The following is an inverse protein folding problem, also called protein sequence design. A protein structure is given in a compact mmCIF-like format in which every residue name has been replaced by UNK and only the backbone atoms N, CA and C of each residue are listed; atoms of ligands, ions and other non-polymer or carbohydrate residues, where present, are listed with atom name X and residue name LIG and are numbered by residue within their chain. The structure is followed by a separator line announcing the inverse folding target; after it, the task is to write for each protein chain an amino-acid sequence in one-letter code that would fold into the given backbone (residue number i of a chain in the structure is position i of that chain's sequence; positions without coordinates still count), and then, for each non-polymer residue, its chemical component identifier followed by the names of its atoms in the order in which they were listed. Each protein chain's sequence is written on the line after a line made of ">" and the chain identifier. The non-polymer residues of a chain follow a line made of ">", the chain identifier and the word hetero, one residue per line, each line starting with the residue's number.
data_IF_100863109905
#
_entry.id   IF_100863109905
#
_cell.length_a   1.000
_cell.length_b   1.000
_cell.length_c   1.000
_cell.angle_alpha   90.00
_cell.angle_beta   90.00
_cell.angle_gamma   90.00
#
_symmetry.space_group_name_H-M   'P 1'
#
loop_
_entity.id
_entity.type
_entity.pdbx_description
1 polymer ?
#
# COMPACT_ATOMS: atom_id res chain seq x y z
N UNK A 1 -41.93 29.06 -50.84
CA UNK A 1 -42.41 27.43 -50.96
C UNK A 1 -42.24 26.52 -49.52
N UNK A 2 -42.84 25.47 -49.54
CA UNK A 2 -43.53 24.53 -48.80
C UNK A 2 -43.22 24.45 -47.20
N UNK A 3 -44.55 24.09 -46.87
CA UNK A 3 -45.12 23.36 -45.80
C UNK A 3 -44.31 23.08 -44.57
N UNK A 4 -45.11 23.58 -43.30
CA UNK A 4 -45.63 22.07 -42.76
C UNK A 4 -44.73 20.94 -41.96
N UNK A 5 -44.66 20.69 -40.69
CA UNK A 5 -44.98 19.51 -39.99
C UNK A 5 -44.15 19.57 -38.79
N UNK A 6 -45.16 19.32 -37.84
CA UNK A 6 -44.76 18.54 -36.23
C UNK A 6 -44.92 17.24 -36.03
N UNK A 7 -43.79 16.51 -35.39
CA UNK A 7 -43.80 15.22 -34.70
C UNK A 7 -42.97 15.06 -34.30
N UNK A 8 -43.26 15.60 -32.01
CA UNK A 8 -43.27 13.91 -31.61
C UNK A 8 -42.81 12.72 -31.61
N UNK A 9 -42.40 12.63 -29.89
CA UNK A 9 -42.10 11.27 -29.20
C UNK A 9 -41.23 10.20 -30.03
N UNK A 10 -40.46 10.10 -28.63
CA UNK A 10 -40.09 8.56 -29.01
C UNK A 10 -38.61 8.01 -27.95
N UNK A 11 -38.89 7.75 -26.84
CA UNK A 11 -38.09 7.24 -25.87
C UNK A 11 -37.35 6.03 -25.96
N UNK A 12 -36.26 6.02 -26.44
CA UNK A 12 -35.15 5.11 -26.80
C UNK A 12 -34.82 4.48 -25.02
N UNK A 13 -35.42 3.07 -24.44
CA UNK A 13 -34.64 3.01 -23.48
C UNK A 13 -33.24 2.16 -23.78
N UNK A 14 -32.46 2.36 -22.82
CA UNK A 14 -30.91 1.61 -22.80
C UNK A 14 -31.24 0.41 -22.17
N UNK A 15 -31.85 -0.74 -22.93
CA UNK A 15 -32.15 -2.02 -22.69
C UNK A 15 -31.07 -2.60 -23.62
N UNK A 16 -29.53 -2.76 -23.34
CA UNK A 16 -28.91 -3.94 -23.72
C UNK A 16 -29.67 -5.14 -23.91
N UNK A 17 -30.41 -5.45 -25.41
CA UNK A 17 -30.32 -6.97 -25.38
C UNK A 17 -29.69 -7.71 -25.83
N UNK A 18 -29.38 -8.87 -25.35
CA UNK A 18 -28.26 -9.71 -25.30
C UNK A 18 -29.60 -10.14 -26.94
N UNK A 19 -29.01 -10.31 -28.15
CA UNK A 19 -29.67 -10.66 -28.86
C UNK A 19 -28.80 -12.32 -29.16
N UNK A 20 -29.05 -13.33 -28.66
CA UNK A 20 -29.38 -14.45 -28.95
C UNK A 20 -29.43 -14.99 -30.60
N UNK A 21 -28.53 -15.87 -31.30
CA UNK A 21 -28.87 -16.36 -32.69
C UNK A 21 -29.34 -17.99 -32.28
N UNK A 22 -31.10 -17.76 -32.10
CA UNK A 22 -31.99 -18.84 -32.50
C UNK A 22 -31.89 -19.38 -33.47
N UNK A 23 -30.81 -20.67 -33.54
CA UNK A 23 -30.93 -21.18 -35.02
C UNK A 23 -32.43 -22.11 -35.50
N UNK A 24 -33.36 -21.35 -36.05
CA UNK A 24 -34.08 -22.38 -36.53
C UNK A 24 -34.01 -23.14 -37.29
N UNK A 25 -33.69 -24.28 -37.11
CA UNK A 25 -33.67 -26.14 -37.66
C UNK A 25 -35.12 -26.12 -38.21
N UNK A 26 -34.66 -26.12 -39.73
CA UNK A 26 -36.11 -26.66 -40.23
C UNK A 26 -36.38 -27.99 -40.37
N UNK A 27 -37.69 -27.86 -39.99
CA UNK A 27 -38.50 -29.37 -40.03
C UNK A 27 -38.07 -30.69 -40.74
N UNK A 28 -37.73 -31.93 -40.40
CA UNK A 28 -37.65 -32.93 -40.60
C UNK A 28 -38.97 -33.80 -40.11
N UNK A 29 -40.20 -34.59 -40.61
CA UNK A 29 -40.90 -35.10 -40.37
C UNK A 29 -40.95 -36.68 -39.13
N UNK A 30 -41.75 -37.14 -37.96
CA UNK A 30 -41.97 -37.98 -37.87
C UNK A 30 -41.28 -38.09 -36.63
N UNK A 31 -42.45 -39.04 -35.50
CA UNK A 31 -42.81 -39.58 -33.95
C UNK A 31 -41.20 -38.98 -32.96
N UNK A 32 -42.26 -38.69 -31.67
CA UNK A 32 -41.87 -38.85 -30.63
C UNK A 32 -42.03 -37.07 -29.89
N UNK A 33 -43.03 -36.90 -29.11
CA UNK A 33 -43.07 -35.85 -28.60
C UNK A 33 -42.76 -35.92 -26.94
N UNK A 34 -41.62 -36.52 -26.79
CA UNK A 34 -40.91 -36.19 -25.90
C UNK A 34 -39.34 -35.28 -25.74
N UNK A 35 -39.15 -34.56 -27.17
CA UNK A 35 -37.94 -34.08 -27.03
C UNK A 35 -37.90 -32.44 -26.89
N UNK A 36 -39.27 -31.70 -27.47
CA UNK A 36 -38.91 -30.38 -27.44
C UNK A 36 -38.51 -29.77 -25.78
N UNK A 37 -39.77 -30.28 -24.91
CA UNK A 37 -39.46 -29.51 -23.71
C UNK A 37 -38.36 -29.89 -22.68
N UNK A 38 -37.51 -31.29 -23.18
CA UNK A 38 -36.34 -31.69 -22.70
C UNK A 38 -35.26 -30.56 -22.62
N UNK A 39 -35.41 -30.28 -24.41
CA UNK A 39 -34.50 -29.59 -24.92
C UNK A 39 -34.51 -28.07 -23.84
N UNK A 40 -35.70 -27.35 -24.14
CA UNK A 40 -35.72 -26.43 -23.74
C UNK A 40 -35.47 -26.12 -22.33
N UNK A 41 -35.47 -27.32 -21.72
CA UNK A 41 -35.21 -27.19 -20.12
C UNK A 41 -33.65 -27.72 -20.00
N UNK A 42 -32.71 -28.18 -20.96
CA UNK A 42 -31.73 -28.00 -20.77
C UNK A 42 -31.05 -26.98 -21.40
N UNK A 43 -31.20 -26.16 -22.76
CA UNK A 43 -31.32 -24.64 -22.91
C UNK A 43 -30.99 -24.03 -21.80
N UNK A 44 -32.58 -23.67 -21.10
CA UNK A 44 -32.46 -22.93 -19.90
C UNK A 44 -31.68 -23.15 -18.63
N UNK A 45 -31.03 -24.66 -18.84
CA UNK A 45 -30.07 -25.20 -18.17
C UNK A 45 -28.66 -23.89 -18.14
N UNK A 46 -28.46 -24.41 -19.40
CA UNK A 46 -26.95 -24.64 -20.20
C UNK A 46 -27.12 -22.56 -20.43
N UNK A 47 -28.24 -21.99 -20.18
CA UNK A 47 -27.70 -20.49 -20.21
C UNK A 47 -27.82 -20.02 -19.25
N UNK A 48 -28.87 -20.53 -18.07
CA UNK A 48 -28.55 -20.11 -16.74
C UNK A 48 -26.92 -20.16 -16.18
N UNK A 49 -26.83 -21.11 -15.90
CA UNK A 49 -25.25 -21.56 -15.91
C UNK A 49 -23.91 -20.80 -16.68
N UNK A 50 -24.50 -20.06 -17.98
CA UNK A 50 -23.90 -19.61 -18.76
C UNK A 50 -23.62 -17.91 -18.29
N UNK A 51 -25.10 -17.51 -17.91
CA UNK A 51 -25.36 -15.98 -17.22
C UNK A 51 -24.76 -16.19 -16.15
N UNK A 52 -24.67 -16.87 -15.16
CA UNK A 52 -24.04 -16.96 -13.67
C UNK A 52 -23.03 -17.26 -13.77
N UNK A 53 -22.07 -17.46 -14.63
CA UNK A 53 -20.54 -17.83 -14.75
C UNK A 53 -20.45 -16.45 -15.39
N UNK A 54 -20.82 -15.58 -16.10
CA UNK A 54 -20.75 -14.27 -16.62
C UNK A 54 -20.61 -13.13 -15.55
N UNK A 55 -21.50 -13.37 -14.96
CA UNK A 55 -22.00 -12.49 -13.16
C UNK A 55 -20.59 -12.51 -12.80
N UNK A 56 -20.43 -14.14 -12.52
CA UNK A 56 -19.67 -14.33 -11.40
C UNK A 56 -17.98 -13.56 -11.91
N UNK A 57 -18.06 -13.43 -13.33
CA UNK A 57 -16.82 -13.19 -13.82
C UNK A 57 -16.50 -11.80 -13.38
N UNK A 58 -17.91 -11.13 -13.94
CA UNK A 58 -18.13 -9.53 -13.45
C UNK A 58 -18.06 -9.16 -12.28
N UNK A 59 -18.22 -9.63 -11.18
CA UNK A 59 -18.27 -9.46 -9.51
C UNK A 59 -17.11 -9.71 -9.55
N UNK A 60 -15.97 -10.39 -9.69
CA UNK A 60 -14.34 -10.85 -9.64
C UNK A 60 -14.08 -10.00 -10.13
N UNK A 61 -14.03 -9.51 -11.29
CA UNK A 61 -13.32 -8.36 -11.68
C UNK A 61 -13.52 -6.90 -11.13
N UNK A 62 -14.47 -6.74 -10.74
CA UNK A 62 -15.18 -5.30 -9.82
C UNK A 62 -14.26 -5.52 -8.95
N UNK A 63 -14.15 -6.68 -7.71
CA UNK A 63 -13.54 -7.01 -6.99
C UNK A 63 -11.98 -6.72 -6.72
N UNK A 64 -11.38 -7.08 -7.95
CA UNK A 64 -10.12 -6.93 -8.14
C UNK A 64 -9.87 -5.58 -8.51
N UNK A 65 -10.48 -4.62 -8.99
CA UNK A 65 -10.44 -3.54 -9.22
C UNK A 65 -10.90 -2.55 -8.04
N UNK A 66 -12.36 -2.51 -7.41
CA UNK A 66 -12.24 -2.23 -5.98
C UNK A 66 -10.28 -2.52 -5.00
N UNK A 67 -10.52 -3.49 -4.74
CA UNK A 67 -9.14 -3.83 -4.20
C UNK A 67 -7.94 -3.09 -4.76
N UNK A 68 -7.69 -2.89 -6.10
CA UNK A 68 -6.49 -2.25 -6.62
C UNK A 68 -6.47 -0.75 -6.29
N UNK A 69 -7.86 -0.09 -6.11
CA UNK A 69 -8.24 1.11 -5.63
C UNK A 69 -8.07 1.14 -4.52
N UNK A 70 -8.99 0.56 -3.83
CA UNK A 70 -8.11 0.90 -2.03
C UNK A 70 -6.83 -0.02 -1.82
N UNK A 71 -5.96 -0.56 -2.35
CA UNK A 71 -4.50 -0.67 -2.18
C UNK A 71 -4.04 0.95 -2.52
N UNK A 72 -4.17 1.35 -4.17
CA UNK A 72 -3.65 2.72 -4.20
C UNK A 72 -4.65 3.81 -3.30
N UNK A 73 -5.26 3.81 -2.52
CA UNK A 73 -5.80 4.61 -1.59
C UNK A 73 -5.01 4.89 -0.19
N UNK A 74 -4.89 3.08 0.18
CA UNK A 74 -3.85 2.93 1.00
C UNK A 74 -2.50 3.71 1.56
N UNK A 75 -2.14 3.05 -0.23
CA UNK A 75 -0.21 4.16 -0.45
C UNK A 75 -1.05 5.01 -0.34
N UNK A 76 -1.18 5.92 -1.21
CA UNK A 76 -1.47 7.42 -1.26
C UNK A 76 -1.83 8.30 0.41
N UNK A 77 -2.50 7.38 0.75
CA UNK A 77 -2.95 8.09 2.45
C UNK A 77 -1.69 7.80 3.35
N UNK A 78 -0.71 7.01 3.24
CA UNK A 78 0.29 7.33 3.93
C UNK A 78 1.64 7.82 3.78
N UNK A 79 1.59 7.46 2.45
CA UNK A 79 2.81 8.91 1.90
C UNK A 79 2.56 10.02 1.91
N UNK A 80 0.75 10.44 1.85
CA UNK A 80 0.53 11.90 1.93
C UNK A 80 1.09 12.13 3.64
N UNK A 81 0.25 11.11 4.08
CA UNK A 81 0.57 11.52 5.54
C UNK A 81 2.52 11.67 5.95
N UNK A 82 3.34 11.24 5.38
CA UNK A 82 4.76 10.99 5.95
C UNK A 82 4.90 12.55 5.37
N UNK A 83 4.57 12.96 3.93
CA UNK A 83 4.71 14.23 3.15
C UNK A 83 4.12 15.03 4.24
N UNK A 84 3.40 15.51 4.83
CA UNK A 84 2.18 16.64 5.65
C UNK A 84 3.10 16.18 6.92
N UNK A 85 3.71 15.14 7.35
CA UNK A 85 4.74 15.69 8.75
C UNK A 85 5.79 15.66 8.35
N UNK A 86 6.70 16.36 6.95
CA UNK A 86 7.72 16.34 6.45
C UNK A 86 8.49 15.25 7.00
N UNK A 87 8.50 14.25 6.64
CA UNK A 87 9.39 13.07 6.75
C UNK A 87 10.36 12.53 5.76
N UNK A 88 11.50 11.73 5.84
CA UNK A 88 12.63 11.54 5.00
C UNK A 88 12.90 10.67 5.31
N UNK A 89 12.77 9.59 4.34
CA UNK A 89 13.56 8.13 4.56
C UNK A 89 14.73 8.22 4.91
N UNK A 90 15.08 7.16 6.05
CA UNK A 90 16.71 7.59 6.73
C UNK A 90 16.93 6.26 5.73
N UNK A 91 17.99 6.25 5.43
CA UNK A 91 19.18 5.03 4.89
C UNK A 91 18.62 3.56 5.26
N UNK A 92 18.14 2.79 4.62
CA UNK A 92 17.82 1.45 5.20
C UNK A 92 18.60 0.32 5.81
N UNK A 93 18.26 0.66 6.87
CA UNK A 93 19.60 -0.91 7.91
C UNK A 93 19.41 -2.14 7.00
N UNK A 94 18.82 -2.51 6.50
CA UNK A 94 18.42 -3.30 5.53
C UNK A 94 19.46 -3.53 3.55
N UNK A 95 19.61 -2.14 3.98
CA UNK A 95 20.76 -2.33 2.36
C UNK A 95 19.64 -1.86 1.22
N UNK A 96 18.32 -2.34 1.38
CA UNK A 96 17.26 -2.31 0.69
C UNK A 96 16.97 -0.29 0.45
N UNK A 97 16.71 -0.32 -1.37
CA UNK A 97 16.45 0.92 -1.64
C UNK A 97 14.48 0.87 -1.29
N UNK A 98 13.87 0.01 -0.72
CA UNK A 98 12.45 -0.21 -0.19
C UNK A 98 12.28 1.06 0.14
N UNK A 99 10.93 1.66 0.04
CA UNK A 99 10.42 2.48 0.85
C UNK A 99 9.27 2.24 2.03
N UNK A 100 9.35 0.47 1.76
CA UNK A 100 8.53 -0.20 2.73
C UNK A 100 9.35 -1.00 3.47
N UNK A 101 8.77 -1.68 4.89
CA UNK A 101 10.18 -1.65 6.12
C UNK A 101 10.92 -1.45 6.15
N UNK A 102 10.60 0.44 6.16
CA UNK A 102 11.71 1.14 6.22
C UNK A 102 11.99 2.52 7.61
N UNK A 103 12.68 3.26 7.25
CA UNK A 103 12.45 4.41 9.02
C UNK A 103 12.39 5.86 7.99
N UNK A 104 11.30 6.20 8.98
CA UNK A 104 11.55 7.94 8.72
C UNK A 104 12.08 8.38 9.61
N UNK A 105 12.40 9.54 9.41
CA UNK A 105 12.39 10.92 9.93
C UNK A 105 11.82 12.26 9.90
N UNK A 106 10.80 12.70 10.62
CA UNK A 106 10.01 13.87 10.43
C UNK A 106 10.21 15.17 11.02
N UNK A 107 10.90 16.09 10.82
CA UNK A 107 10.97 17.71 11.19
C UNK A 107 9.71 18.18 11.03
N UNK A 108 8.64 18.41 12.16
CA UNK A 108 7.81 19.05 12.52
C UNK A 108 7.74 20.41 11.77
N UNK A 109 9.14 21.17 12.19
CA UNK A 109 9.54 22.70 11.31
C UNK A 109 10.79 23.04 11.20
N UNK A 110 10.89 22.67 9.86
CA UNK A 110 12.20 23.13 8.85
C UNK A 110 12.51 24.50 9.09
N UNK A 111 11.92 25.20 9.92
CA UNK A 111 12.78 26.94 10.28
C UNK A 111 12.90 26.31 12.13
N UNK A 112 12.38 25.56 13.11
CA UNK A 112 12.45 25.43 14.72
C UNK A 112 13.51 24.30 14.80
N UNK A 113 15.18 25.00 15.24
CA UNK A 113 15.78 24.13 15.78
C UNK A 113 15.37 23.18 16.97
N UNK A 114 14.40 23.51 17.63
CA UNK A 114 13.81 23.38 18.79
C UNK A 114 13.13 21.99 18.93
N UNK A 115 12.68 21.97 17.76
CA UNK A 115 11.64 20.69 17.61
C UNK A 115 12.42 19.16 17.48
N UNK A 116 12.11 18.48 18.26
CA UNK A 116 12.69 17.03 18.56
C UNK A 116 12.37 16.36 16.94
N UNK A 117 12.94 15.67 16.26
CA UNK A 117 12.73 14.75 15.46
C UNK A 117 12.08 13.85 15.72
N UNK A 118 10.94 13.71 15.27
CA UNK A 118 10.34 12.50 15.11
C UNK A 118 10.49 10.94 14.14
N UNK A 119 10.45 9.91 14.82
CA UNK A 119 10.84 9.13 13.68
C UNK A 119 9.47 7.69 13.72
N UNK A 120 9.07 7.22 12.69
CA UNK A 120 8.50 6.33 12.25
C UNK A 120 8.89 5.28 11.44
N UNK A 121 8.12 3.84 11.64
CA UNK A 121 8.88 2.83 10.95
C UNK A 121 7.22 2.25 10.25
N UNK A 122 7.47 2.25 8.74
CA UNK A 122 6.91 2.32 8.10
C UNK A 122 6.79 0.43 7.20
N UNK A 123 5.73 0.00 7.98
CA UNK A 123 5.33 -1.45 7.53
C UNK A 123 5.97 -1.86 6.11
N UNK A 124 5.76 -3.79 5.73
CA UNK A 124 5.84 -3.93 4.48
C UNK A 124 4.68 -3.38 3.44
N UNK A 125 4.99 -3.71 2.28
CA UNK A 125 3.90 -2.95 1.44
C UNK A 125 3.10 -4.16 1.46
N UNK A 126 2.89 -5.21 1.95
CA UNK A 126 1.49 -5.91 2.49
C UNK A 126 0.81 -5.61 3.78
N UNK A 127 1.63 -4.92 4.41
CA UNK A 127 0.61 -4.44 6.02
C UNK A 127 0.20 -3.33 5.26
N UNK A 128 0.78 -2.54 4.39
CA UNK A 128 0.14 -1.33 3.95
C UNK A 128 -1.13 -1.45 3.23
N UNK A 129 -1.34 -2.86 2.21
CA UNK A 129 -2.37 -2.18 1.80
C UNK A 129 -3.62 -3.23 2.58
N UNK A 130 -3.50 -3.74 3.54
CA UNK A 130 -4.70 -4.69 4.64
C UNK A 130 -4.77 -3.01 5.81
N UNK A 131 -3.55 -2.27 6.16
CA UNK A 131 -3.87 -1.61 7.49
C UNK A 131 -4.18 0.24 6.72
N UNK A 132 -3.15 0.03 5.83
CA UNK A 132 -3.64 1.65 5.12
C UNK A 132 -2.40 2.32 6.26
N UNK A 133 -3.01 3.28 6.79
CA UNK A 133 -1.93 4.26 7.93
C UNK A 133 -1.61 3.64 9.28
N UNK A 134 -2.77 2.43 9.69
CA UNK A 134 -2.09 2.02 11.00
C UNK A 134 -0.82 1.38 10.49
N UNK A 135 -0.26 0.73 9.50
CA UNK A 135 1.04 0.30 8.67
C UNK A 135 1.89 1.30 9.55
N UNK A 136 1.99 2.63 9.56
CA UNK A 136 2.36 3.69 9.96
C UNK A 136 2.73 3.81 12.00
N UNK A 137 4.07 3.42 12.35
CA UNK A 137 4.09 3.62 13.60
C UNK A 137 4.98 4.49 14.26
N UNK A 138 4.84 4.99 15.34
CA UNK A 138 5.64 6.13 15.75
C UNK A 138 6.79 4.85 16.58
N UNK A 139 7.98 5.00 16.77
CA UNK A 139 8.84 4.62 17.42
C UNK A 139 9.99 5.42 18.05
N UNK A 140 10.39 5.21 19.20
CA UNK A 140 11.01 6.06 20.11
C UNK A 140 12.63 5.49 20.74
N UNK A 141 12.71 4.44 20.40
CA UNK A 141 13.67 3.60 20.95
C UNK A 141 14.39 3.02 19.92
N UNK A 142 15.69 2.72 20.30
CA UNK A 142 15.95 1.81 19.27
C UNK A 142 17.63 1.09 19.49
N UNK A 143 17.65 -0.19 19.83
CA UNK A 143 18.45 -1.65 20.07
C UNK A 143 18.77 -2.22 19.23
N UNK A 144 20.39 -2.31 18.98
CA UNK A 144 20.76 -3.06 17.97
C UNK A 144 21.59 -4.25 18.77
N UNK A 145 21.56 -5.39 18.91
CA UNK A 145 21.33 -7.15 19.28
C UNK A 145 22.48 -7.43 18.13
N UNK A 146 23.57 -8.54 18.61
CA UNK A 146 24.21 -9.29 18.37
C UNK A 146 23.99 -10.26 17.37
N UNK A 147 23.16 -10.60 17.24
CA UNK A 147 22.29 -11.24 16.03
C UNK A 147 22.10 -10.89 15.05
N UNK A 148 22.57 -9.16 14.74
CA UNK A 148 22.38 -8.36 13.46
C UNK A 148 20.86 -7.90 13.59
N UNK A 149 19.96 -7.80 14.62
CA UNK A 149 19.01 -6.96 14.58
C UNK A 149 18.94 -5.78 15.01
N UNK A 150 18.40 -4.82 14.71
CA UNK A 150 17.99 -3.67 15.24
C UNK A 150 16.48 -3.94 15.71
N UNK A 151 16.32 -3.48 16.95
CA UNK A 151 14.73 -3.19 17.62
C UNK A 151 14.32 -1.88 17.73
N UNK A 152 13.66 -1.87 17.03
CA UNK A 152 12.34 -0.68 18.05
C UNK A 152 11.23 -0.49 19.13
N UNK A 153 10.95 0.15 19.73
CA UNK A 153 10.09 0.62 20.71
C UNK A 153 9.58 1.27 19.80
N UNK A 154 7.89 0.45 20.24
CA UNK A 154 7.02 1.93 19.81
C UNK A 154 6.39 2.51 21.00
N UNK A 155 5.91 3.50 20.65
CA UNK A 155 5.42 4.87 21.31
C UNK A 155 4.28 4.35 21.52
N UNK A 156 3.04 3.70 21.03
CA UNK A 156 1.63 3.67 21.58
C UNK A 156 1.64 2.11 22.61
N UNK A 157 2.56 1.38 22.43
CA UNK A 157 2.28 0.10 22.47
C UNK A 157 3.75 -0.47 23.56
N UNK A 158 4.00 -1.24 24.34
CA UNK A 158 4.40 -2.46 24.45
C UNK A 158 5.32 -3.57 23.63
N UNK A 159 4.94 -3.67 22.55
CA UNK A 159 5.26 -3.88 21.39
C UNK A 159 6.98 -3.23 20.67
N UNK A 160 7.54 -4.06 20.20
CA UNK A 160 8.58 -3.79 19.58
C UNK A 160 9.07 -4.39 18.00
N UNK A 161 9.44 -3.76 17.16
CA UNK A 161 9.48 -4.21 15.58
C UNK A 161 11.32 -4.63 15.69
N UNK A 162 11.34 -5.53 14.67
CA UNK A 162 12.74 -6.24 14.76
C UNK A 162 13.19 -5.82 13.21
N UNK A 163 14.13 -5.07 12.95
CA UNK A 163 14.81 -5.06 11.13
C UNK A 163 16.19 -5.80 11.27
N UNK A 164 16.12 -6.45 10.15
CA UNK A 164 17.83 -7.05 9.74
C UNK A 164 18.50 -6.16 10.00
N UNK A 165 19.83 -6.02 10.03
CA UNK A 165 20.97 -4.43 9.86
C UNK A 165 21.91 -5.56 8.85
N UNK A 166 22.40 -5.32 7.63
CA UNK A 166 23.45 -5.39 6.81
C UNK A 166 24.62 -5.71 7.40
N UNK A 167 25.38 -6.80 7.17
CA UNK A 167 26.30 -6.61 8.17
C UNK A 167 27.28 -5.86 7.29
N UNK A 168 27.52 -4.67 7.61
CA UNK A 168 28.95 -4.08 7.37
C UNK A 168 29.36 -3.45 8.63
N UNK A 169 30.88 -3.67 8.17
CA UNK A 169 31.58 -3.48 9.21
C UNK A 169 32.09 -2.03 9.84
N UNK A 170 31.46 -1.32 8.80
CA UNK A 170 31.87 0.55 9.69
C UNK A 170 30.22 0.58 9.54
N UNK A 171 28.88 0.04 9.47
CA UNK A 171 27.77 0.91 9.88
C UNK A 171 27.28 1.14 11.25
N UNK A 172 27.09 2.92 11.34
CA UNK A 172 26.49 3.16 12.19
C UNK A 172 25.19 2.51 13.56
N UNK A 173 24.69 1.39 12.63
CA UNK A 173 23.67 1.03 13.15
C UNK A 173 24.04 -0.13 14.21
N UNK A 174 25.13 -0.44 14.59
CA UNK A 174 25.73 -1.51 15.62
C UNK A 174 25.48 -0.78 16.73
N UNK A 175 25.83 0.69 17.00
CA UNK A 175 26.22 1.17 18.21
C UNK A 175 25.02 2.27 18.41
N UNK A 176 23.16 1.39 18.30
CA UNK A 176 22.47 1.47 19.07
C UNK A 176 22.22 0.44 20.38
N UNK A 177 22.17 1.65 21.20
CA UNK A 177 22.45 0.57 22.43
C UNK A 177 21.30 1.24 23.54
N UNK A 178 19.88 1.19 23.44
CA UNK A 178 19.04 1.83 23.93
C UNK A 178 18.79 3.10 23.74
N UNK A 179 18.97 3.88 22.43
CA UNK A 179 18.92 4.98 22.16
C UNK A 179 17.33 5.29 21.87
N UNK A 180 17.73 6.61 23.02
CA UNK A 180 16.40 7.24 22.56
C UNK A 180 16.39 8.62 21.33
N UNK A 181 15.50 8.05 20.36
CA UNK A 181 16.06 8.06 18.53
C UNK A 181 15.53 10.03 19.30
N UNK A 182 14.57 10.45 19.78
CA UNK A 182 14.31 12.01 19.81
C UNK A 182 15.41 12.98 20.95
N UNK A 183 15.86 12.02 21.62
CA UNK A 183 16.65 12.96 22.22
C UNK A 183 18.08 12.87 22.06
N UNK A 184 18.95 11.73 21.31
CA UNK A 184 19.68 11.77 20.51
C UNK A 184 20.06 11.89 18.81
N UNK A 185 19.21 11.94 18.37
CA UNK A 185 19.13 12.26 16.61
C UNK A 185 18.22 13.65 16.46
N UNK A 186 18.52 14.01 15.29
CA UNK A 186 17.97 15.33 14.74
C UNK A 186 18.49 15.03 13.07
N UNK A 187 17.62 15.77 12.95
CA UNK A 187 17.62 16.64 11.42
C UNK A 187 18.27 17.65 10.99
N UNK A 188 19.86 17.77 10.59
CA UNK A 188 20.60 19.21 10.34
C UNK A 188 21.03 19.01 9.00
N UNK A 189 20.72 20.04 8.68
CA UNK A 189 20.77 20.75 7.50
C UNK A 189 22.41 21.11 7.29
N UNK A 190 23.15 20.64 6.20
CA UNK A 190 24.51 20.82 5.97
C UNK A 190 24.84 22.13 5.04
N UNK A 191 26.04 22.55 5.58
CA UNK A 191 26.38 23.85 4.78
C UNK A 191 26.07 24.09 3.54
N UNK A 192 26.82 23.36 2.81
CA UNK A 192 26.43 22.99 1.25
C UNK A 192 25.30 22.59 0.70
N UNK A 193 24.21 22.59 1.21
CA UNK A 193 22.52 21.82 1.35
C UNK A 193 22.52 20.62 1.53
N UNK A 194 21.21 20.41 1.69
CA UNK A 194 20.97 18.73 1.47
C UNK A 194 21.01 18.63 3.29
N UNK A 195 20.41 17.65 4.28
CA UNK A 195 19.62 16.74 5.36
C UNK A 195 20.57 16.18 5.56
N UNK A 196 20.55 15.82 6.78
CA UNK A 196 21.37 14.57 7.41
C UNK A 196 20.60 13.81 8.35
N UNK A 197 20.66 13.12 8.89
CA UNK A 197 19.99 12.61 10.26
C UNK A 197 21.55 12.64 10.94
N UNK A 198 21.79 13.20 12.29
CA UNK A 198 22.98 13.04 13.19
C UNK A 198 22.31 12.41 14.28
N UNK A 199 23.17 11.42 14.39
CA UNK A 199 22.69 10.87 15.77
C UNK A 199 23.99 10.92 17.03
N UNK A 200 24.04 11.28 18.02
CA UNK A 200 24.72 10.67 19.46
C UNK A 200 24.80 9.75 19.42
N UNK A 201 26.13 8.64 19.55
CA UNK A 201 25.91 7.46 20.13
C UNK A 201 26.88 7.24 21.20
N UNK A 202 26.74 5.97 21.18
CA UNK A 202 28.12 5.63 22.29
C UNK A 202 28.75 4.08 21.80
N UNK A 203 30.09 4.25 21.94
CA UNK A 203 30.68 2.62 21.30
C UNK A 203 30.90 2.16 22.88
N UNK A 204 30.23 0.56 22.58
CA UNK A 204 30.23 -0.02 23.90
C UNK A 204 31.82 -0.33 24.71
N UNK A 205 32.52 -0.50 24.22
CA UNK A 205 33.82 -0.75 23.87
C UNK A 205 34.62 0.02 24.98
N UNK A 206 34.56 1.63 25.34
CA UNK A 206 35.20 2.48 25.60
C UNK A 206 34.16 3.34 26.00
N UNK A 207 33.00 3.31 25.85
CA UNK A 207 31.80 4.39 26.64
C UNK A 207 31.94 5.79 25.90
N UNK A 208 32.71 6.24 24.92
CA UNK A 208 32.94 7.73 24.42
C UNK A 208 31.99 7.67 23.49
N UNK A 209 31.21 8.98 23.53
CA UNK A 209 30.12 9.78 22.67
C UNK A 209 30.93 9.71 21.67
N UNK A 210 29.92 9.56 20.70
CA UNK A 210 30.41 10.46 19.11
C UNK A 210 29.54 10.81 18.10
N UNK A 211 29.40 11.10 17.68
CA UNK A 211 28.49 12.01 16.63
C UNK A 211 28.21 10.41 14.95
N UNK A 212 27.17 10.47 14.75
CA UNK A 212 27.15 9.78 13.35
C UNK A 212 26.31 10.17 12.61
N UNK A 213 26.41 10.27 10.90
CA UNK A 213 25.48 10.93 10.04
C UNK A 213 25.05 10.06 9.31
N UNK A 214 23.70 9.81 9.48
CA UNK A 214 22.51 9.02 8.51
C UNK A 214 22.20 9.88 7.25
N UNK A 215 22.68 9.14 6.11
CA UNK A 215 22.19 9.80 5.13
C UNK A 215 20.37 10.01 4.99
N UNK A 216 19.98 10.74 4.64
CA UNK A 216 18.06 10.68 4.88
C UNK A 216 18.16 10.94 3.11
N UNK A 217 16.52 10.60 2.77
CA UNK A 217 16.02 10.93 1.70
C UNK A 217 14.81 11.74 1.28
#
# INVERSE_FOLDING_TARGET
>A
MLFLFKALLGVATIGGGVVLPVAMSQSGTDTGTKTLQEHARESGKALGETVNRLVGSLVELRRKEQAKSQENGNFSAVFKDLQDKGCQLIQNPAGSKDDFHALYACKKNKKDKSQKTSFYYLGSRDSVKVMGRDALKEITTATYKSDGQLMFALKDSNQQISISVVADNEGGWSYFNNVNLSDKCQIETRMLGGEDLRCELVDKNNSRSFFYNFSIF
#
